data_IF_962080952242
#
_entry.id   IF_962080952242
#
_cell.length_a   1.000
_cell.length_b   1.000
_cell.length_c   1.000
_cell.angle_alpha   90.00
_cell.angle_beta   90.00
_cell.angle_gamma   90.00
#
_symmetry.space_group_name_H-M   'P 1'
#
loop_
_entity.id
_entity.type
_entity.pdbx_description
1 polymer ?
#
# COMPACT_ATOMS: atom_id res chain seq x y z
N UNK A 1 4.90 9.70 -9.07
CA UNK A 1 5.10 9.57 -7.49
C UNK A 1 4.58 8.16 -7.19
N UNK A 2 5.02 7.74 -6.65
CA UNK A 2 4.87 6.41 -5.66
C UNK A 2 3.82 6.45 -4.46
N UNK A 3 3.96 7.49 -3.87
CA UNK A 3 3.37 7.46 -3.08
C UNK A 3 2.07 7.74 -3.12
N UNK A 4 1.53 8.87 -3.83
CA UNK A 4 0.61 9.30 -5.21
C UNK A 4 -0.19 8.33 -5.46
N UNK A 5 0.35 7.13 -6.11
CA UNK A 5 -0.40 6.32 -6.84
C UNK A 5 -0.93 5.16 -5.55
N UNK A 6 -0.21 5.03 -4.28
CA UNK A 6 -0.85 4.17 -3.41
C UNK A 6 -1.81 4.62 -2.74
N UNK A 7 -2.01 6.19 -2.89
CA UNK A 7 -3.20 6.16 -2.14
C UNK A 7 -4.26 6.81 -3.06
N UNK A 8 -4.01 7.29 -3.83
CA UNK A 8 -5.22 8.02 -5.10
C UNK A 8 -5.54 6.88 -5.84
N UNK A 9 -4.79 6.23 -6.70
CA UNK A 9 -5.71 5.15 -7.52
C UNK A 9 -5.72 3.60 -7.21
N UNK A 10 -4.27 3.17 -6.56
CA UNK A 10 -4.47 1.84 -5.49
C UNK A 10 -5.61 1.83 -4.32
N UNK A 11 -5.39 2.61 -3.38
CA UNK A 11 -6.18 2.37 -1.54
C UNK A 11 -7.33 3.13 -2.12
N UNK A 12 -7.73 4.84 -2.28
CA UNK A 12 -8.72 5.31 -2.80
C UNK A 12 -9.93 4.66 -4.37
N UNK A 13 -9.27 4.75 -4.93
CA UNK A 13 -9.47 4.99 -6.68
C UNK A 13 -10.69 3.37 -6.16
N UNK A 14 -9.58 2.24 -6.28
CA UNK A 14 -9.91 0.99 -6.19
C UNK A 14 -10.60 -0.23 -5.02
N UNK A 15 -10.73 0.49 -3.68
CA UNK A 15 -11.25 0.29 -2.66
C UNK A 15 -12.21 1.51 -1.47
N UNK A 16 -11.47 2.48 -1.45
CA UNK A 16 -11.94 3.31 -0.26
C UNK A 16 -13.69 4.20 -1.24
N UNK A 17 -13.39 4.69 -2.80
CA UNK A 17 -14.14 5.42 -2.93
C UNK A 17 -15.47 4.21 -3.22
N UNK A 18 -15.82 2.72 -3.99
CA UNK A 18 -16.48 2.01 -3.82
C UNK A 18 -16.85 1.78 -2.78
N UNK A 19 -16.01 1.79 -1.58
CA UNK A 19 -16.87 1.30 -0.21
C UNK A 19 -17.33 2.57 0.55
N UNK A 20 -17.57 3.87 -0.35
CA UNK A 20 -17.94 5.36 0.24
C UNK A 20 -17.49 5.61 1.44
N UNK A 21 -16.28 5.14 2.07
CA UNK A 21 -15.04 5.61 2.95
C UNK A 21 -15.16 7.08 2.85
N UNK A 22 -15.73 7.93 1.63
CA UNK A 22 -15.12 9.25 1.29
C UNK A 22 -16.41 10.06 1.35
N UNK A 23 -17.44 9.26 0.79
CA UNK A 23 -19.17 9.61 0.48
C UNK A 23 -20.02 9.73 1.84
N UNK A 24 -19.89 8.16 2.65
CA UNK A 24 -21.19 7.94 3.96
C UNK A 24 -21.83 6.81 3.05
N UNK A 25 -21.43 6.97 2.43
CA UNK A 25 -22.54 5.52 1.49
C UNK A 25 -21.69 4.73 0.31
N UNK A 26 -22.38 3.39 0.00
CA UNK A 26 -21.73 2.07 -1.04
C UNK A 26 -21.52 3.19 -2.04
N UNK A 27 -20.64 2.73 -2.95
CA UNK A 27 -20.96 2.68 -4.19
C UNK A 27 -20.77 1.72 -5.62
N UNK A 28 -20.93 0.71 -5.46
CA UNK A 28 -21.24 -0.32 -6.10
C UNK A 28 -20.26 -0.24 -7.40
N UNK A 29 -21.19 0.96 -8.31
CA UNK A 29 -20.60 1.38 -9.90
C UNK A 29 -19.33 1.49 -10.38
N UNK A 30 -18.52 2.14 -9.01
CA UNK A 30 -17.15 2.75 -8.88
C UNK A 30 -16.46 1.38 -8.90
N UNK A 31 -16.33 0.42 -8.25
CA UNK A 31 -15.50 -0.82 -8.57
C UNK A 31 -15.40 -1.26 -10.29
N UNK A 32 -13.60 -1.21 -10.09
CA UNK A 32 -13.01 -1.95 -11.14
C UNK A 32 -13.61 -2.59 -12.14
N UNK A 33 -13.60 -2.74 -13.06
CA UNK A 33 -14.24 -4.13 -13.78
C UNK A 33 -15.72 -4.37 -13.50
N UNK A 34 -16.21 -3.60 -12.75
CA UNK A 34 -17.74 -3.74 -12.46
C UNK A 34 -18.64 -4.22 -13.40
N UNK A 35 -18.57 -4.48 -14.34
CA UNK A 35 -19.20 -5.61 -15.42
C UNK A 35 -18.36 -6.78 -15.69
N UNK A 36 -17.11 -7.07 -15.15
CA UNK A 36 -16.40 -8.43 -14.99
C UNK A 36 -16.57 -8.55 -13.45
N UNK A 37 -17.74 -9.22 -13.01
CA UNK A 37 -18.09 -8.95 -11.44
C UNK A 37 -16.89 -9.93 -10.86
N UNK A 38 -15.86 -10.72 -11.37
CA UNK A 38 -15.14 -11.78 -10.41
C UNK A 38 -13.65 -11.24 -10.24
N UNK A 39 -13.05 -9.79 -11.19
CA UNK A 39 -11.39 -9.85 -11.06
C UNK A 39 -11.07 -9.03 -10.27
N UNK A 40 -12.41 -8.01 -9.87
CA UNK A 40 -11.30 -7.05 -8.97
C UNK A 40 -10.62 -6.65 -7.91
N UNK A 41 -10.97 -7.96 -6.87
CA UNK A 41 -9.59 -8.06 -5.89
C UNK A 41 -8.49 -8.70 -6.69
N UNK A 42 -8.49 -9.04 -7.50
CA UNK A 42 -7.22 -9.60 -8.21
C UNK A 42 -6.54 -8.21 -8.82
N UNK A 43 -7.54 -7.41 -9.40
CA UNK A 43 -6.79 -6.29 -9.69
C UNK A 43 -6.25 -5.62 -9.09
N UNK A 44 -6.74 -5.36 -7.74
CA UNK A 44 -6.05 -5.00 -6.74
C UNK A 44 -5.09 -5.78 -6.17
N UNK A 45 -5.13 -6.76 -6.10
CA UNK A 45 -4.01 -7.57 -5.26
C UNK A 45 -2.73 -7.66 -6.62
N UNK A 46 -2.87 -7.19 -7.55
CA UNK A 46 -1.57 -6.86 -8.31
C UNK A 46 -1.63 -5.28 -8.32
N UNK A 47 -2.27 -4.76 -8.55
CA UNK A 47 -1.68 -2.91 -7.82
C UNK A 47 -1.00 -3.56 -6.56
N UNK A 48 -0.78 -3.99 -5.31
CA UNK A 48 -0.87 -3.73 -4.24
C UNK A 48 1.01 -4.43 -4.80
N UNK A 49 1.10 -5.85 -5.16
CA UNK A 49 1.65 -6.58 -5.31
C UNK A 49 3.19 -5.47 -6.46
N UNK A 50 2.80 -4.62 -7.39
CA UNK A 50 3.21 -3.53 -7.92
C UNK A 50 3.95 -2.59 -6.89
N UNK A 51 3.10 -2.02 -5.88
CA UNK A 51 3.54 -1.30 -5.48
C UNK A 51 4.75 -1.99 -4.09
N UNK A 52 4.69 -3.38 -3.78
CA UNK A 52 5.30 -4.09 -3.26
C UNK A 52 6.71 -4.17 -3.56
N UNK A 53 6.50 -4.92 -4.93
CA UNK A 53 7.93 -4.84 -5.81
C UNK A 53 8.64 -3.67 -6.06
N UNK A 54 8.12 -1.99 -5.98
CA UNK A 54 8.79 -1.02 -6.67
C UNK A 54 9.21 -0.22 -5.35
N UNK A 55 9.33 -1.15 -4.27
CA UNK A 55 9.22 -0.34 -2.76
C UNK A 55 10.88 -1.13 -2.21
N UNK A 56 10.64 -3.11 -2.89
CA UNK A 56 11.27 -3.86 -2.98
C UNK A 56 12.51 -3.44 -3.76
N UNK A 57 12.49 -2.64 -4.99
CA UNK A 57 13.18 -2.67 -6.15
C UNK A 57 13.37 -4.18 -6.92
N UNK A 58 12.42 -4.65 -6.67
CA UNK A 58 12.36 -5.92 -6.92
C UNK A 58 11.84 -5.97 -8.92
N UNK A 59 12.88 -6.68 -10.05
CA UNK A 59 12.59 -6.04 -11.66
C UNK A 59 11.64 -7.15 -11.81
N UNK A 60 10.71 -6.53 -12.95
CA UNK A 60 9.95 -7.50 -13.71
C UNK A 60 10.77 -8.81 -14.24
N UNK A 61 10.60 -9.65 -13.61
CA UNK A 61 11.13 -11.43 -14.31
C UNK A 61 12.54 -11.43 -13.90
N UNK A 62 13.30 -10.90 -12.95
CA UNK A 62 14.06 -10.76 -12.56
C UNK A 62 14.04 -11.50 -10.93
N UNK A 63 15.29 -12.16 -10.41
CA UNK A 63 15.38 -12.39 -9.08
C UNK A 63 16.46 -11.14 -8.59
N UNK A 64 16.96 -10.17 -9.19
CA UNK A 64 17.79 -9.09 -8.79
C UNK A 64 16.70 -7.65 -7.98
N UNK A 65 17.43 -7.49 -7.05
CA UNK A 65 17.28 -6.88 -6.15
C UNK A 65 18.47 -5.68 -6.55
N UNK A 66 17.55 -4.76 -7.10
CA UNK A 66 18.70 -3.41 -7.44
C UNK A 66 18.07 -2.01 -6.27
N UNK A 67 18.92 -1.19 -5.94
CA UNK A 67 18.32 0.00 -4.99
C UNK A 67 17.82 0.43 -4.78
N UNK A 68 16.69 0.33 -4.08
CA UNK A 68 15.55 0.41 -3.62
C UNK A 68 15.32 1.31 -2.65
N UNK A 69 13.89 1.68 -2.05
CA UNK A 69 13.41 2.32 -1.30
C UNK A 69 13.64 1.19 0.55
N UNK A 70 13.48 0.31 -0.09
CA UNK A 70 13.81 -0.40 1.00
C UNK A 70 15.57 -0.77 1.43
N UNK A 71 16.39 -0.88 0.60
CA UNK A 71 17.22 -0.96 0.57
C UNK A 71 17.89 0.48 1.28
N UNK A 72 17.51 1.64 0.84
CA UNK A 72 18.23 2.97 0.98
C UNK A 72 17.79 2.90 3.16
N UNK A 73 16.06 2.35 3.48
CA UNK A 73 16.02 2.42 4.79
C UNK A 73 16.70 1.30 5.88
N UNK A 74 17.30 0.40 4.78
CA UNK A 74 18.00 -0.98 5.60
C UNK A 74 19.38 -0.19 5.84
N UNK A 75 19.94 0.64 4.95
CA UNK A 75 20.93 1.48 5.03
C UNK A 75 21.39 2.62 6.83
N UNK A 76 19.72 3.42 6.20
CA UNK A 76 19.66 4.12 7.45
C UNK A 76 19.72 3.63 8.62
N UNK A 77 18.65 2.65 8.91
CA UNK A 77 18.66 1.40 9.76
C UNK A 77 19.84 0.92 10.87
N UNK A 78 21.09 0.97 10.30
CA UNK A 78 21.96 0.34 10.56
C UNK A 78 23.27 1.74 10.86
N UNK A 79 23.20 2.77 10.71
CA UNK A 79 23.49 3.99 11.42
C UNK A 79 22.98 4.35 12.60
N UNK A 80 21.67 4.41 12.49
CA UNK A 80 20.88 4.96 13.85
C UNK A 80 20.28 4.34 14.42
N UNK A 81 20.38 2.72 14.70
CA UNK A 81 19.98 2.06 15.47
C UNK A 81 18.33 2.07 15.53
N UNK A 82 17.83 2.35 14.59
CA UNK A 82 16.33 3.00 14.59
C UNK A 82 15.31 1.55 14.17
N UNK A 83 14.15 1.86 14.52
CA UNK A 83 13.17 1.31 13.97
C UNK A 83 13.29 0.10 12.43
N UNK A 84 12.98 -1.02 12.17
CA UNK A 84 13.05 -1.76 11.23
C UNK A 84 11.98 -1.26 9.95
N UNK A 85 12.24 -0.12 9.96
CA UNK A 85 10.64 0.74 9.03
C UNK A 85 10.93 0.11 7.36
N UNK A 86 11.66 -1.03 6.92
CA UNK A 86 11.89 -1.76 5.63
C UNK A 86 10.62 -2.92 6.18
N UNK A 87 11.18 -3.71 7.12
CA UNK A 87 10.12 -5.08 7.38
C UNK A 87 8.53 -4.12 8.05
N UNK A 88 9.12 -3.49 8.76
CA UNK A 88 7.38 -3.07 9.42
C UNK A 88 6.66 -2.79 7.90
N UNK A 89 7.23 -1.91 7.09
CA UNK A 89 6.12 -1.75 5.74
C UNK A 89 5.66 -2.39 4.80
N UNK A 90 6.91 -3.63 5.25
CA UNK A 90 6.54 -4.72 4.37
C UNK A 90 5.64 -5.80 4.91
N UNK A 91 5.56 -6.09 6.24
CA UNK A 91 4.77 -6.42 6.95
C UNK A 91 2.86 -6.15 6.69
N UNK A 92 3.05 -4.67 6.59
CA UNK A 92 1.75 -4.25 6.77
C UNK A 92 1.25 -3.88 5.16
N UNK A 93 1.80 -4.38 4.06
CA UNK A 93 1.24 -4.62 3.01
C UNK A 93 1.24 -6.11 2.88
N UNK A 94 1.80 -7.17 3.29
CA UNK A 94 1.68 -8.85 3.51
C UNK A 94 0.30 -9.14 4.23
N UNK A 95 0.39 -8.09 5.28
CA UNK A 95 -1.50 -7.69 6.11
C UNK A 95 -2.40 -7.46 5.01
N UNK A 96 -2.33 -6.30 4.37
CA UNK A 96 -3.05 -5.58 3.63
C UNK A 96 -3.67 -7.34 2.30
N UNK A 97 -2.85 -7.42 1.94
CA UNK A 97 -2.57 -8.28 0.82
C UNK A 97 -3.38 -9.76 0.98
N UNK A 98 -3.52 -10.16 2.43
CA UNK A 98 -3.76 -11.21 3.16
C UNK A 98 -5.16 -11.22 3.70
N UNK A 99 -5.68 -10.11 4.28
CA UNK A 99 -7.24 -9.31 4.42
C UNK A 99 -7.95 -9.38 2.77
N UNK A 100 -6.96 -8.67 1.62
CA UNK A 100 -7.99 -8.87 0.49
C UNK A 100 -7.78 -10.31 -0.74
N UNK A 101 -6.93 -11.20 -0.07
CA UNK A 101 -7.25 -12.38 -0.71
C UNK A 101 -8.43 -13.24 0.03
N UNK A 102 -9.20 -12.61 1.08
CA UNK A 102 -9.53 -13.47 1.71
C UNK A 102 -11.24 -12.81 1.12
N UNK A 103 -11.28 -11.71 1.09
CA UNK A 103 -12.23 -11.29 -0.27
C UNK A 103 -13.10 -12.09 -0.92
N UNK A 104 -14.83 -11.99 -1.28
CA UNK A 104 -15.08 -12.19 -2.66
C UNK A 104 -14.54 -10.98 -3.56
N UNK A 105 -15.03 -11.14 -4.59
CA UNK A 105 -14.89 -9.37 -5.65
C UNK A 105 -15.21 -8.58 -4.94
N UNK A 106 -14.78 -7.35 -5.00
CA UNK A 106 -15.67 -6.22 -4.43
C UNK A 106 -16.88 -5.54 -4.63
N UNK A 107 -17.43 -6.31 -5.56
CA UNK A 107 -18.92 -6.10 -6.23
C UNK A 107 -19.36 -7.10 -5.43
N UNK A 108 -19.41 -8.08 -4.95
CA UNK A 108 -20.22 -8.81 -3.85
C UNK A 108 -19.94 -8.53 -2.96
N UNK A 109 -19.08 -8.41 -1.94
CA UNK A 109 -18.49 -7.90 -0.75
C UNK A 109 -19.82 -6.43 -0.69
N UNK A 110 -19.41 -5.53 -1.30
CA UNK A 110 -20.65 -4.19 -1.56
C UNK A 110 -21.96 -4.96 -1.49
N UNK A 111 -22.21 -5.31 -2.49
CA UNK A 111 -23.83 -5.59 -2.66
C UNK A 111 -24.52 -6.57 -1.38
N UNK A 112 -23.75 -7.80 -1.23
CA UNK A 112 -24.33 -8.72 -0.71
C UNK A 112 -23.90 -8.60 0.95
N UNK A 113 -23.29 -7.21 1.28
CA UNK A 113 -23.15 -6.67 3.01
C UNK A 113 -23.52 -5.65 3.19
N UNK A 114 -24.35 -5.15 4.22
CA UNK A 114 -24.59 -3.48 4.60
C UNK A 114 -24.58 -3.86 5.92
N UNK A 115 -23.01 -3.42 6.81
CA UNK A 115 -21.96 -2.37 6.09
C UNK A 115 -21.15 -3.61 5.42
N UNK A 116 -20.46 -3.38 4.43
CA UNK A 116 -19.76 -4.56 4.27
C UNK A 116 -18.27 -4.49 4.69
N UNK A 117 -18.59 -4.89 6.25
CA UNK A 117 -17.54 -5.45 7.37
C UNK A 117 -16.10 -5.89 6.98
N UNK A 118 -16.10 -6.92 5.81
CA UNK A 118 -15.11 -7.48 5.35
C UNK A 118 -14.23 -6.77 4.91
N UNK A 119 -14.44 -6.25 3.79
CA UNK A 119 -14.05 -5.04 3.15
C UNK A 119 -13.39 -3.94 3.18
N UNK A 120 -14.15 -3.34 4.43
CA UNK A 120 -13.79 -2.04 5.48
C UNK A 120 -12.54 -2.74 6.20
N UNK A 121 -12.56 -3.64 6.82
CA UNK A 121 -11.17 -4.18 7.43
C UNK A 121 -10.26 -4.31 6.64
N UNK A 122 -10.20 -5.31 5.54
CA UNK A 122 -9.19 -4.93 4.38
C UNK A 122 -8.51 -3.06 4.39
N UNK A 123 -10.02 -2.65 3.81
CA UNK A 123 -9.55 -1.24 3.97
C UNK A 123 -8.95 -0.42 4.79
N UNK A 124 -8.67 -1.14 5.82
CA UNK A 124 -8.11 -0.13 7.25
C UNK A 124 -6.67 -0.79 6.99
N UNK A 125 -6.30 -1.79 6.88
CA UNK A 125 -5.23 -2.45 6.67
C UNK A 125 -4.33 -2.30 5.34
N UNK A 126 -5.20 -1.69 4.52
CA UNK A 126 -4.20 -0.84 3.15
C UNK A 126 -4.23 0.64 3.32
N UNK A 127 -5.05 0.92 4.61
CA UNK A 127 -4.90 2.74 5.10
C UNK A 127 -3.74 2.73 5.99
N UNK A 128 -3.21 1.87 6.55
CA UNK A 128 -2.11 1.97 7.81
C UNK A 128 -1.34 2.02 7.22
N UNK A 129 -0.56 1.63 5.76
CA UNK A 129 0.57 1.98 5.12
C UNK A 129 0.90 3.21 4.36
N UNK A 130 -0.92 3.82 4.84
CA UNK A 130 -0.37 5.44 4.15
C UNK A 130 0.39 6.38 4.85
N UNK A 131 0.39 6.41 6.44
CA UNK A 131 1.13 7.37 7.10
C UNK A 131 2.73 6.63 7.17
N UNK A 132 2.63 5.22 7.08
CA UNK A 132 4.73 5.26 7.28
C UNK A 132 4.95 5.36 6.04
N UNK A 133 4.19 4.95 4.48
CA UNK A 133 5.13 5.77 3.22
C UNK A 133 5.40 6.96 3.13
N UNK A 134 4.77 8.09 4.36
CA UNK A 134 4.30 9.20 3.59
C UNK A 134 4.94 10.05 4.80
N UNK A 135 4.94 9.48 5.94
CA UNK A 135 5.10 10.57 7.23
C UNK A 135 6.27 9.52 7.05
N UNK A 136 6.67 8.56 8.20
CA UNK A 136 7.76 7.69 8.09
C UNK A 136 8.89 7.26 7.66
N UNK A 137 8.54 7.40 6.32
CA UNK A 137 9.87 7.14 5.45
C UNK A 137 10.44 7.97 5.32
N UNK A 138 9.52 8.86 4.55
CA UNK A 138 9.80 10.15 4.27
C UNK A 138 11.19 10.94 5.26
N UNK A 139 10.17 11.00 6.33
CA UNK A 139 11.02 11.59 7.47
C UNK A 139 12.25 10.80 7.94
N UNK A 140 12.63 9.69 7.68
CA UNK A 140 13.82 8.83 8.19
C UNK A 140 14.73 9.55 7.01
N UNK A 141 14.20 9.16 5.98
CA UNK A 141 15.25 9.88 4.56
C UNK A 141 15.88 11.32 4.91
N UNK A 142 14.58 11.89 4.79
CA UNK A 142 15.07 13.66 5.30
C UNK A 142 16.21 13.74 6.60
N UNK A 143 15.77 13.12 7.21
CA UNK A 143 16.74 12.98 8.29
C UNK A 143 18.41 13.03 8.32
N UNK A 144 18.57 11.74 7.29
CA UNK A 144 19.58 11.50 7.03
C UNK A 144 20.20 12.36 5.95
N UNK A 145 19.66 12.84 4.88
CA UNK A 145 20.21 14.17 4.14
C UNK A 145 20.62 14.94 4.79
N UNK A 146 19.86 15.39 5.93
CA UNK A 146 20.39 16.81 6.78
C UNK A 146 22.05 16.16 7.53
N UNK A 147 21.51 15.01 7.89
CA UNK A 147 23.08 14.28 8.77
C UNK A 147 24.41 14.39 7.59
N UNK A 148 24.35 14.23 6.01
CA UNK A 148 25.02 14.19 5.65
C UNK A 148 25.96 15.34 5.31
N UNK A 149 24.70 16.33 5.02
CA UNK A 149 25.22 17.59 4.98
C UNK A 149 25.53 19.04 6.19
N UNK A 150 25.16 18.46 7.25
CA UNK A 150 26.08 19.15 8.50
C UNK A 150 27.55 18.73 9.33
N UNK A 151 27.85 17.81 8.43
CA UNK A 151 29.05 16.74 9.19
C UNK A 151 30.21 17.30 8.31
N UNK A 152 30.23 18.00 7.65
CA UNK A 152 30.58 18.26 6.29
C UNK A 152 31.28 20.10 6.75
N UNK A 153 31.07 20.39 7.66
CA UNK A 153 31.64 22.13 8.13
C UNK A 153 32.21 22.09 9.42
#
# INVERSE_FOLDING_TARGET
HYIFYYEKYLRAGKMGIPLGVFSGSTLPRNVEAYYEATISNDLFLEGLSAVQDFFNGNHFNSSTQGESLASYLDALNTLKNGEDLSTLINDQFNTAKNMVLDLSAFRAEIENSNPPTSMLLAYDEVQKAVPMLKVDMVSAMSISIDFVDADGD
#
